data_IF_618208650147
#
_entry.id   IF_618208650147
#
_cell.length_a   1.000
_cell.length_b   1.000
_cell.length_c   1.000
_cell.angle_alpha   90.00
_cell.angle_beta   90.00
_cell.angle_gamma   90.00
#
_symmetry.space_group_name_H-M   'P 1'
#
loop_
_entity.id
_entity.type
_entity.pdbx_description
1 polymer ?
#
# COMPACT_ATOMS: atom_id res chain seq x y z
N UNK A 1 21.97 -17.58 -15.68
CA UNK A 1 20.55 -18.37 -15.65
C UNK A 1 20.56 -19.88 -15.97
N UNK A 2 19.94 -20.98 -14.69
CA UNK A 2 19.74 -22.22 -15.37
C UNK A 2 18.49 -21.97 -16.28
N UNK A 3 18.85 -23.56 -17.11
CA UNK A 3 17.44 -23.40 -18.11
C UNK A 3 16.25 -23.47 -17.30
N UNK A 4 15.83 -24.37 -16.11
CA UNK A 4 14.43 -24.37 -15.54
C UNK A 4 14.18 -23.44 -14.81
N UNK A 5 14.89 -22.29 -14.35
CA UNK A 5 14.36 -20.60 -13.93
C UNK A 5 14.26 -20.33 -15.18
N UNK A 6 14.64 -20.38 -15.99
CA UNK A 6 14.01 -19.33 -17.39
C UNK A 6 13.37 -19.80 -18.03
N UNK A 7 12.85 -21.12 -18.14
CA UNK A 7 11.23 -21.47 -18.30
C UNK A 7 10.40 -20.86 -17.30
N UNK A 8 10.36 -21.16 -16.19
CA UNK A 8 9.64 -20.65 -15.28
C UNK A 8 9.32 -19.03 -15.64
N UNK A 9 10.47 -17.99 -15.69
CA UNK A 9 10.43 -16.78 -15.93
C UNK A 9 9.55 -16.62 -17.18
N UNK A 10 9.74 -17.03 -18.31
CA UNK A 10 9.36 -16.71 -19.63
C UNK A 10 7.90 -17.18 -19.35
N UNK A 11 7.73 -18.05 -18.62
CA UNK A 11 6.33 -18.37 -18.54
C UNK A 11 5.10 -17.44 -17.48
N UNK A 12 5.90 -17.12 -16.43
CA UNK A 12 5.69 -16.28 -15.60
C UNK A 12 5.24 -14.52 -16.80
N UNK A 13 6.41 -14.41 -17.30
CA UNK A 13 6.04 -13.38 -18.53
C UNK A 13 4.83 -12.93 -19.32
N UNK A 14 4.58 -14.76 -19.80
CA UNK A 14 3.52 -14.95 -20.52
C UNK A 14 1.98 -14.64 -19.99
N UNK A 15 2.37 -15.21 -18.76
CA UNK A 15 1.30 -15.15 -18.09
C UNK A 15 0.57 -13.72 -17.06
N UNK A 16 1.73 -13.05 -16.83
CA UNK A 16 1.71 -11.44 -16.50
C UNK A 16 1.29 -10.48 -17.68
N UNK A 17 1.65 -11.24 -18.92
CA UNK A 17 1.34 -10.10 -20.02
C UNK A 17 2.62 -9.03 -20.50
N UNK A 18 3.59 -9.51 -19.86
CA UNK A 18 4.72 -8.27 -20.29
C UNK A 18 5.36 -8.85 -21.58
N UNK A 19 5.40 -7.83 -22.52
CA UNK A 19 5.68 -7.92 -23.50
C UNK A 19 7.45 -8.82 -24.20
N UNK A 20 8.40 -8.68 -23.36
CA UNK A 20 9.78 -8.79 -23.18
C UNK A 20 10.00 -9.49 -21.75
N UNK A 21 11.54 -9.91 -21.77
CA UNK A 21 12.35 -10.16 -20.89
C UNK A 21 12.68 -8.69 -19.93
N UNK A 22 13.26 -7.88 -20.93
CA UNK A 22 13.67 -6.99 -20.02
C UNK A 22 12.67 -5.67 -19.46
N UNK A 23 11.30 -5.47 -20.13
CA UNK A 23 10.01 -5.04 -19.28
C UNK A 23 10.04 -5.92 -17.99
N UNK A 24 10.11 -6.78 -17.64
CA UNK A 24 9.49 -8.04 -16.98
C UNK A 24 10.87 -7.67 -15.89
N UNK A 25 12.40 -7.59 -16.10
CA UNK A 25 13.44 -7.53 -15.59
C UNK A 25 13.42 -5.95 -14.39
N UNK A 26 12.54 -4.78 -15.68
CA UNK A 26 12.66 -3.24 -15.09
C UNK A 26 11.45 -3.83 -14.30
N UNK A 27 10.59 -4.23 -14.20
CA UNK A 27 9.77 -3.93 -12.90
C UNK A 27 9.84 -5.13 -11.85
N UNK A 28 10.50 -5.70 -11.85
CA UNK A 28 11.34 -6.61 -11.18
C UNK A 28 12.07 -5.67 -9.71
N UNK A 29 13.22 -5.48 -10.60
CA UNK A 29 14.52 -4.16 -10.35
C UNK A 29 13.30 -3.14 -9.14
N UNK A 30 12.26 -2.34 -10.05
CA UNK A 30 11.61 -1.19 -9.78
C UNK A 30 10.51 -1.71 -8.23
N UNK A 31 10.61 -2.96 -8.61
CA UNK A 31 9.49 -3.68 -6.66
C UNK A 31 10.69 -3.82 -5.90
N UNK A 32 11.87 -3.76 -6.38
CA UNK A 32 12.98 -4.55 -5.19
C UNK A 32 13.43 -3.14 -4.59
N UNK A 33 13.66 -2.11 -5.21
CA UNK A 33 14.00 -0.90 -5.14
C UNK A 33 12.77 0.00 -4.24
N UNK A 34 11.83 -0.69 -4.66
CA UNK A 34 10.50 0.43 -3.66
C UNK A 34 10.52 -0.79 -2.16
N UNK A 35 10.60 -1.68 -2.34
CA UNK A 35 10.81 -2.52 -1.24
C UNK A 35 11.94 -2.15 -0.36
N UNK A 36 13.10 -1.79 -0.61
CA UNK A 36 14.14 -1.21 0.09
C UNK A 36 13.77 -0.01 0.51
N UNK A 37 13.15 0.97 -0.16
CA UNK A 37 12.83 2.10 0.22
C UNK A 37 11.90 1.86 1.91
N UNK A 38 10.90 1.10 1.72
CA UNK A 38 10.04 0.81 2.67
C UNK A 38 10.63 0.37 3.84
N UNK A 39 11.93 -0.21 3.43
CA UNK A 39 12.52 -0.69 4.73
C UNK A 39 12.97 0.53 5.43
N UNK A 40 13.47 1.35 4.73
CA UNK A 40 14.16 2.51 5.22
C UNK A 40 13.47 3.86 5.79
N UNK A 41 13.60 4.10 7.10
CA UNK A 41 11.85 5.03 7.91
C UNK A 41 11.95 6.03 7.48
N UNK A 42 13.20 6.54 7.10
CA UNK A 42 13.15 8.05 6.54
C UNK A 42 13.08 8.32 4.76
N UNK A 43 13.11 7.46 4.06
CA UNK A 43 13.07 7.37 2.79
C UNK A 43 11.47 7.59 2.48
N UNK A 44 11.22 9.14 2.04
CA UNK A 44 9.85 9.11 1.15
C UNK A 44 9.12 8.18 0.31
N UNK A 45 8.10 8.36 0.69
CA UNK A 45 7.21 7.08 0.00
C UNK A 45 5.86 7.27 -0.11
N UNK A 46 4.97 6.65 -1.27
CA UNK A 46 3.78 7.39 -1.25
C UNK A 46 2.93 5.44 -1.25
N UNK A 47 1.73 5.69 -0.99
CA UNK A 47 0.93 4.11 -0.84
C UNK A 47 -0.47 4.34 -0.74
N UNK A 48 -1.25 3.29 -0.59
CA UNK A 48 -2.66 3.17 -0.04
C UNK A 48 -2.60 1.76 1.24
N UNK A 49 -3.25 2.71 1.85
CA UNK A 49 -4.24 1.80 3.05
C UNK A 49 -5.42 1.52 2.61
N UNK A 50 -5.58 0.42 2.99
CA UNK A 50 -6.94 -0.18 2.20
C UNK A 50 -7.25 -1.21 3.73
N UNK A 51 -8.83 -0.77 4.27
CA UNK A 51 -9.23 -0.99 5.45
C UNK A 51 -10.59 -1.49 4.91
N UNK A 52 -10.64 -2.78 5.62
CA UNK A 52 -12.31 -3.33 5.60
C UNK A 52 -12.75 -3.30 7.00
N UNK A 53 -13.93 -2.65 7.42
CA UNK A 53 -14.26 -3.02 8.76
C UNK A 53 -15.87 -2.63 8.95
N UNK A 54 -16.25 -3.29 10.19
CA UNK A 54 -17.69 -3.27 10.33
C UNK A 54 -18.39 -1.29 10.85
N UNK A 55 -19.18 -1.25 9.70
CA UNK A 55 -19.43 0.50 9.88
C UNK A 55 -20.66 0.75 11.33
N UNK A 56 -21.04 -0.63 11.57
CA UNK A 56 -22.23 -0.51 12.87
C UNK A 56 -21.33 -0.11 13.97
N UNK A 57 -19.91 -0.52 13.87
CA UNK A 57 -19.03 -0.52 15.73
C UNK A 57 -19.05 1.19 15.70
N UNK A 58 -19.54 2.19 16.74
CA UNK A 58 -19.14 3.52 16.54
C UNK A 58 -18.18 3.66 17.01
N UNK A 59 -16.70 2.50 17.63
CA UNK A 59 -15.67 3.09 18.46
C UNK A 59 -14.66 3.05 17.40
N UNK A 60 -15.30 1.91 16.38
CA UNK A 60 -14.12 1.60 15.55
C UNK A 60 -13.89 3.03 14.38
N UNK A 61 -15.38 3.30 14.20
CA UNK A 61 -15.54 5.05 13.26
C UNK A 61 -14.83 5.77 13.56
N UNK A 62 -15.09 6.41 15.14
CA UNK A 62 -14.18 7.14 15.74
C UNK A 62 -13.00 7.17 16.17
N UNK A 63 -12.87 5.82 16.13
CA UNK A 63 -10.99 5.66 16.18
C UNK A 63 -10.32 5.81 14.70
N UNK A 64 -10.89 5.27 13.98
CA UNK A 64 -10.36 5.72 12.57
C UNK A 64 -10.09 7.27 12.46
N UNK A 65 -11.19 7.42 13.11
CA UNK A 65 -11.26 9.45 12.36
C UNK A 65 -10.57 10.12 13.25
N UNK A 66 -10.44 9.67 14.39
CA UNK A 66 -9.05 10.14 15.21
C UNK A 66 -7.64 10.08 15.16
N UNK A 67 -7.65 9.11 14.42
CA UNK A 67 -6.37 8.21 14.26
C UNK A 67 -5.33 9.17 12.59
N UNK A 68 -6.99 9.20 11.83
CA UNK A 68 -6.34 9.82 10.38
C UNK A 68 -6.47 11.44 10.59
N UNK A 69 -6.83 12.31 11.72
CA UNK A 69 -7.20 13.48 12.16
C UNK A 69 -5.91 13.83 12.48
N UNK A 70 -5.43 13.05 13.49
CA UNK A 70 -3.65 13.49 13.82
C UNK A 70 -2.55 12.96 12.38
N UNK A 71 -3.06 12.69 11.95
CA UNK A 71 -1.86 11.94 10.65
C UNK A 71 -2.41 13.11 9.51
N UNK A 72 -3.28 14.23 9.72
CA UNK A 72 -3.82 14.34 8.12
C UNK A 72 -2.75 15.04 7.09
N UNK A 73 -1.49 15.18 7.38
CA UNK A 73 -0.43 15.65 6.77
C UNK A 73 0.33 14.43 6.39
N UNK A 74 0.00 13.72 6.44
CA UNK A 74 0.25 12.13 5.34
C UNK A 74 -0.72 11.93 4.96
N UNK A 75 -1.98 12.46 4.48
CA UNK A 75 -3.38 11.67 3.80
C UNK A 75 -3.86 12.93 3.04
N UNK A 76 -3.68 12.21 1.71
CA UNK A 76 -3.88 13.11 0.25
C UNK A 76 -5.44 12.59 0.04
N UNK A 77 -5.72 11.80 0.43
CA UNK A 77 -6.96 11.36 0.18
C UNK A 77 -7.95 10.36 0.76
N UNK A 78 -8.90 10.56 0.55
CA UNK A 78 -9.52 9.03 1.39
C UNK A 78 -11.04 8.82 0.78
N UNK A 79 -11.28 7.50 0.65
CA UNK A 79 -12.32 7.36 -0.20
C UNK A 79 -13.26 5.89 0.59
N UNK A 80 -14.74 6.07 0.74
CA UNK A 80 -15.89 5.21 1.48
C UNK A 80 -16.44 4.62 0.64
N UNK A 81 -16.25 3.04 0.46
CA UNK A 81 -16.76 2.59 -0.30
C UNK A 81 -17.92 1.76 0.86
N UNK A 82 -19.51 1.09 0.30
CA UNK A 82 -20.36 0.94 0.75
C UNK A 82 -20.45 -0.54 0.53
N UNK A 83 -20.00 -1.42 0.63
CA UNK A 83 -20.00 -2.89 0.29
C UNK A 83 -21.47 -3.66 0.50
N UNK A 84 -21.72 -3.63 1.48
CA UNK A 84 -22.90 -4.41 2.11
C UNK A 84 -23.60 -3.36 2.99
N UNK A 85 -24.98 -4.34 3.68
CA UNK A 85 -25.22 -3.67 4.86
C UNK A 85 -24.32 -3.45 6.26
N UNK A 86 -23.61 -4.00 6.31
CA UNK A 86 -22.79 -3.91 7.28
C UNK A 86 -21.06 -3.48 7.13
N UNK A 87 -21.01 -3.44 6.03
CA UNK A 87 -19.64 -4.10 5.83
C UNK A 87 -19.06 -2.53 4.93
N UNK A 88 -17.92 -1.64 5.64
CA UNK A 88 -17.65 -0.65 4.59
C UNK A 88 -15.60 -0.83 3.84
N UNK A 89 -15.34 -0.65 2.83
CA UNK A 89 -13.99 -0.51 2.43
C UNK A 89 -13.69 0.62 2.37
N UNK A 90 -12.49 1.45 2.86
CA UNK A 90 -11.91 2.86 2.95
C UNK A 90 -10.54 2.72 2.40
N UNK A 91 -10.76 3.37 1.46
CA UNK A 91 -8.90 3.71 1.01
C UNK A 91 -8.54 4.95 1.14
N UNK A 92 -6.92 4.79 2.03
CA UNK A 92 -6.59 5.56 1.98
C UNK A 92 -5.24 6.02 1.51
N UNK A 93 -5.19 7.04 0.57
CA UNK A 93 -3.87 7.25 -0.24
C UNK A 93 -3.06 8.59 0.67
N UNK A 94 -1.61 7.66 0.53
CA UNK A 94 -0.93 8.79 1.89
C UNK A 94 0.29 8.88 1.25
N UNK A 95 1.24 9.48 1.95
CA UNK A 95 2.85 9.83 1.60
C UNK A 95 3.66 10.53 2.76
N UNK A 96 4.49 10.44 2.63
CA UNK A 96 5.37 10.46 3.64
C UNK A 96 6.70 10.04 3.62
N UNK A 97 7.27 9.94 4.81
CA UNK A 97 8.54 9.39 5.46
C UNK A 97 7.89 7.68 5.69
N UNK A 98 8.66 6.60 5.22
CA UNK A 98 8.26 5.25 5.75
C UNK A 98 7.90 5.00 6.98
N UNK A 99 8.73 5.42 8.00
CA UNK A 99 8.61 5.15 9.18
C UNK A 99 7.32 5.51 9.48
N UNK A 100 7.00 6.49 9.33
CA UNK A 100 5.47 7.26 9.81
C UNK A 100 4.53 6.47 8.84
N UNK A 101 4.57 6.26 7.61
CA UNK A 101 3.34 5.57 7.03
C UNK A 101 2.96 4.23 7.74
N UNK A 102 4.26 2.98 8.09
CA UNK A 102 4.05 2.13 8.63
C UNK A 102 3.28 1.96 10.06
N UNK A 103 3.68 3.27 11.13
CA UNK A 103 2.93 3.62 11.80
C UNK A 103 1.45 4.00 11.83
N UNK A 104 1.14 4.47 11.16
CA UNK A 104 0.03 5.17 10.62
C UNK A 104 -0.76 4.03 10.07
N UNK A 105 -0.55 3.23 9.37
CA UNK A 105 -0.79 2.28 9.21
C UNK A 105 -1.37 0.65 10.08
N UNK A 106 -0.25 0.38 10.89
CA UNK A 106 -0.41 -0.10 12.46
C UNK A 106 -1.29 0.05 12.73
N UNK A 107 -1.46 1.13 13.04
CA UNK A 107 -2.52 2.03 13.82
C UNK A 107 -4.44 1.32 13.08
N UNK A 108 -3.82 2.21 11.80
CA UNK A 108 -5.71 1.91 11.20
C UNK A 108 -5.74 0.63 11.38
N UNK A 109 -4.85 -0.54 10.88
CA UNK A 109 -5.22 -1.39 10.51
C UNK A 109 -5.22 -2.71 11.89
N UNK A 110 -4.97 -1.79 12.98
CA UNK A 110 -4.89 -2.82 14.60
C UNK A 110 -6.42 -2.36 15.22
N UNK A 111 -7.30 -1.21 14.49
CA UNK A 111 -7.38 -0.38 15.61
C UNK A 111 -9.12 -1.41 15.46
N UNK A 112 -9.67 -1.09 16.25
CA UNK A 112 -10.95 -1.94 17.05
C UNK A 112 -11.71 -2.20 15.84
N UNK A 113 -12.53 -3.62 15.07
CA UNK A 113 -13.48 -3.31 14.11
C UNK A 113 -12.75 -3.32 12.83
N UNK A 114 -12.05 -3.23 12.79
CA UNK A 114 -10.89 -3.59 11.45
C UNK A 114 -10.94 -4.61 11.16
N UNK A 115 -11.64 -5.37 9.99
CA UNK A 115 -11.43 -7.03 9.86
C UNK A 115 -10.69 -7.60 9.38
N UNK A 116 -9.72 -6.34 8.39
CA UNK A 116 -9.15 -6.51 7.57
C UNK A 116 -8.09 -5.49 7.08
N UNK A 117 -6.44 -5.41 6.67
CA UNK A 117 -6.21 -4.25 6.53
C UNK A 117 -4.97 -4.54 5.39
N UNK A 118 -4.58 -3.54 4.46
CA UNK A 118 -3.31 -3.88 3.41
C UNK A 118 -3.16 -2.29 3.11
N UNK A 119 -1.72 -2.33 3.18
CA UNK A 119 -0.67 -1.54 3.73
C UNK A 119 0.26 -1.47 1.87
N UNK A 120 0.09 -0.87 0.64
CA UNK A 120 0.61 -0.74 -0.55
C UNK A 120 1.51 0.26 -0.84
N UNK A 121 2.92 -0.18 -0.78
CA UNK A 121 3.90 1.09 -1.12
C UNK A 121 3.90 1.17 -2.90
N UNK A 122 3.70 2.36 -3.52
CA UNK A 122 3.92 2.68 -4.33
C UNK A 122 5.44 3.53 -5.04
N UNK A 123 6.22 2.90 -6.31
CA UNK A 123 7.46 3.98 -6.34
C UNK A 123 7.13 5.36 -6.55
N UNK A 124 7.97 6.40 -5.87
CA UNK A 124 7.45 7.42 -5.74
C UNK A 124 9.15 8.33 -6.01
N UNK A 125 9.00 9.13 -6.73
CA UNK A 125 9.84 9.68 -7.63
C UNK A 125 10.33 10.45 -6.46
N UNK A 126 11.84 10.71 -6.32
CA UNK A 126 12.33 11.57 -5.06
C UNK A 126 11.81 12.99 -5.57
N UNK A 127 11.29 13.82 -5.00
CA UNK A 127 10.97 15.05 -4.90
C UNK A 127 12.02 16.14 -5.29
N UNK A 128 13.23 15.44 -5.06
CA UNK A 128 14.60 16.66 -4.93
C UNK A 128 15.25 15.80 -7.30
N UNK A 129 14.47 15.06 -7.53
CA UNK A 129 14.66 14.56 -8.75
C UNK A 129 14.07 14.92 -9.78
N UNK A 130 13.85 16.19 -9.97
CA UNK A 130 12.39 16.59 -11.10
C UNK A 130 12.96 17.10 -12.34
#
# INVERSE_FOLDING_TARGET
MDEGLLQQFDQWIQETGYENRSEAVRNLVRDALVQKAWEDDEQYVAGSILIFYDHHQRDALQELTEIQHKMHDMILATTHFHLDHDNCLELIVVKGKSGQLRQLSDQLISAKGVKYGKFTVSPVTDPSKK
#
